data_IF_454470641911
#
_entry.id   IF_454470641911
#
_cell.length_a   1.000
_cell.length_b   1.000
_cell.length_c   1.000
_cell.angle_alpha   90.00
_cell.angle_beta   90.00
_cell.angle_gamma   90.00
#
_symmetry.space_group_name_H-M   'P 1'
#
loop_
_entity.id
_entity.type
_entity.pdbx_description
1 polymer ?
#
# COMPACT_ATOMS: atom_id res chain seq x y z
N UNK A 1 15.12 -18.12 25.47
CA UNK A 1 14.93 -17.86 24.11
C UNK A 1 16.51 -16.95 24.26
N UNK A 2 17.23 -17.44 23.34
CA UNK A 2 18.93 -16.55 23.19
C UNK A 2 18.55 -15.52 22.51
N UNK A 3 18.35 -14.20 22.85
CA UNK A 3 18.63 -13.42 21.94
C UNK A 3 19.57 -13.08 20.51
N UNK A 4 19.47 -13.10 19.97
CA UNK A 4 20.05 -13.09 18.15
C UNK A 4 21.23 -12.34 18.72
N UNK A 5 22.59 -12.85 18.43
CA UNK A 5 23.90 -12.35 18.86
C UNK A 5 24.37 -10.93 18.53
N UNK A 6 23.39 -10.63 17.18
CA UNK A 6 23.69 -9.06 16.56
C UNK A 6 22.91 -7.99 17.22
N UNK A 7 21.65 -8.72 17.03
CA UNK A 7 20.27 -7.68 18.22
C UNK A 7 21.31 -6.17 18.62
N UNK A 8 22.08 -6.51 19.78
CA UNK A 8 22.73 -5.55 20.42
C UNK A 8 23.43 -4.38 19.52
N UNK A 9 24.13 -5.08 18.55
CA UNK A 9 24.67 -4.55 17.06
C UNK A 9 23.43 -3.29 16.54
N UNK A 10 22.18 -3.25 16.21
CA UNK A 10 21.59 -3.18 15.82
C UNK A 10 21.06 -1.79 16.79
N UNK A 11 20.85 -1.83 18.25
CA UNK A 11 21.00 -0.59 19.28
C UNK A 11 21.98 0.20 19.33
N UNK A 12 23.44 0.05 18.65
CA UNK A 12 24.16 0.49 19.03
C UNK A 12 24.07 1.90 18.16
N UNK A 13 24.66 3.30 18.22
CA UNK A 13 24.49 4.70 17.81
C UNK A 13 25.27 4.73 16.63
N UNK A 14 24.82 4.25 15.48
CA UNK A 14 25.25 3.74 13.94
C UNK A 14 26.01 5.44 13.50
N UNK A 15 27.57 5.71 13.63
CA UNK A 15 27.74 6.67 12.65
C UNK A 15 27.49 8.19 12.79
N UNK A 16 26.24 8.17 13.30
CA UNK A 16 25.53 9.42 13.62
C UNK A 16 25.10 10.17 14.88
N UNK A 17 26.14 10.68 15.20
CA UNK A 17 26.19 11.47 16.55
C UNK A 17 24.30 12.32 16.80
N UNK A 18 23.30 12.20 17.97
CA UNK A 18 22.24 12.76 18.07
C UNK A 18 21.46 12.00 17.31
N UNK A 19 21.47 10.67 16.59
CA UNK A 19 20.41 10.22 15.69
C UNK A 19 18.91 10.68 15.29
N UNK A 20 18.41 10.30 17.05
CA UNK A 20 16.98 10.90 17.53
C UNK A 20 16.45 11.66 17.31
N UNK A 21 17.26 13.26 17.52
CA UNK A 21 17.20 14.53 17.18
C UNK A 21 17.18 15.09 15.94
N UNK A 22 17.86 14.30 15.05
CA UNK A 22 17.93 14.33 13.75
C UNK A 22 16.72 14.07 13.16
N UNK A 23 16.67 12.78 13.21
CA UNK A 23 15.09 12.00 12.71
C UNK A 23 13.85 12.97 12.81
N UNK A 24 14.14 13.43 13.97
CA UNK A 24 12.58 14.44 14.40
C UNK A 24 13.13 15.66 13.53
N UNK A 25 14.83 16.07 13.45
CA UNK A 25 14.12 17.70 12.88
C UNK A 25 13.90 17.23 11.00
N UNK A 26 14.81 16.03 10.54
CA UNK A 26 13.92 15.60 8.98
C UNK A 26 12.84 15.33 9.29
N UNK A 27 11.38 15.00 10.34
CA UNK A 27 9.94 15.48 9.87
C UNK A 27 9.72 13.78 9.31
N UNK A 28 10.63 12.54 9.35
CA UNK A 28 10.22 11.21 8.81
C UNK A 28 9.35 10.50 9.76
N UNK A 29 8.88 9.57 9.38
CA UNK A 29 7.47 8.67 9.90
C UNK A 29 7.58 8.16 11.13
N UNK A 30 9.23 7.81 11.21
CA UNK A 30 9.28 6.29 11.93
C UNK A 30 8.81 6.43 13.27
N UNK A 31 8.58 7.35 13.62
CA UNK A 31 8.17 7.35 15.02
C UNK A 31 6.51 7.20 15.41
N UNK A 32 5.82 7.72 14.41
CA UNK A 32 4.47 7.13 14.28
C UNK A 32 3.93 5.25 14.56
N UNK A 33 4.20 5.49 15.77
CA UNK A 33 3.81 4.00 15.82
C UNK A 33 2.63 3.59 16.57
N UNK A 34 1.91 4.75 17.39
CA UNK A 34 0.38 4.54 17.91
C UNK A 34 -0.81 4.30 16.83
N UNK A 35 -1.51 3.63 17.16
CA UNK A 35 -2.96 3.14 16.39
C UNK A 35 -3.84 3.67 17.55
N UNK A 36 -5.24 3.78 16.72
CA UNK A 36 -6.12 4.04 17.50
C UNK A 36 -7.09 2.91 17.66
N UNK A 37 -7.30 2.30 19.05
CA UNK A 37 -8.70 1.39 18.97
C UNK A 37 -9.69 1.50 17.89
N UNK A 38 -10.70 0.80 17.47
CA UNK A 38 -11.78 1.77 16.75
C UNK A 38 -12.53 0.39 16.70
N UNK A 39 -14.05 0.40 17.41
CA UNK A 39 -15.42 -0.47 17.72
C UNK A 39 -14.99 -1.22 16.28
N UNK A 40 -15.14 -2.78 16.58
CA UNK A 40 -15.09 -4.13 16.24
C UNK A 40 -16.69 -3.57 14.93
N UNK A 41 -16.33 -4.11 13.44
CA UNK A 41 -17.46 -4.00 12.85
C UNK A 41 -17.71 -5.36 12.58
N UNK A 42 -19.03 -5.89 12.61
CA UNK A 42 -19.42 -7.21 12.02
C UNK A 42 -19.07 -7.69 10.68
N UNK A 43 -18.19 -8.28 10.06
CA UNK A 43 -18.02 -8.47 8.57
C UNK A 43 -17.83 -10.13 8.56
N UNK A 44 -18.91 -10.81 9.18
CA UNK A 44 -19.24 -11.96 8.86
C UNK A 44 -19.71 -12.48 7.65
N UNK A 45 -20.20 -11.62 7.11
CA UNK A 45 -20.77 -11.91 5.53
C UNK A 45 -19.46 -11.61 4.59
N UNK A 46 -18.16 -11.21 4.89
CA UNK A 46 -17.33 -10.87 3.96
C UNK A 46 -16.10 -12.10 4.44
N UNK A 47 -16.12 -13.14 5.53
CA UNK A 47 -15.60 -13.72 5.79
C UNK A 47 -15.43 -15.41 4.92
N UNK A 48 -14.62 -15.45 4.35
CA UNK A 48 -14.00 -16.62 3.76
C UNK A 48 -14.34 -16.65 1.90
N UNK A 49 -15.02 -15.30 1.41
CA UNK A 49 -15.85 -15.28 0.61
C UNK A 49 -14.58 -14.99 -0.97
N UNK A 50 -15.05 -15.51 -1.75
CA UNK A 50 -14.36 -14.96 -3.49
C UNK A 50 -15.50 -14.11 -4.04
N UNK A 51 -15.12 -12.59 -4.10
CA UNK A 51 -16.05 -11.97 -4.54
C UNK A 51 -15.82 -11.28 -6.25
N UNK A 52 -16.42 -11.67 -7.33
CA UNK A 52 -16.03 -11.64 -8.71
C UNK A 52 -16.38 -10.53 -8.82
N UNK A 53 -15.82 -8.98 -10.02
CA UNK A 53 -16.35 -7.93 -10.08
C UNK A 53 -14.99 -7.08 -10.12
N UNK A 54 -15.43 -5.60 -10.79
CA UNK A 54 -14.09 -4.35 -10.23
C UNK A 54 -14.49 -4.08 -8.98
N UNK A 55 -13.03 -4.10 -8.48
CA UNK A 55 -12.43 -3.73 -7.24
C UNK A 55 -12.66 -2.64 -7.12
N UNK A 56 -13.07 -1.22 -8.28
CA UNK A 56 -13.44 -0.04 -8.06
C UNK A 56 -15.29 0.05 -7.15
N UNK A 57 -15.74 -0.42 -7.34
CA UNK A 57 -16.49 -1.11 -7.66
C UNK A 57 -17.31 -1.73 -6.00
N UNK A 58 -16.77 -2.54 -5.92
CA UNK A 58 -16.99 -3.84 -5.01
C UNK A 58 -16.55 -3.49 -3.46
N UNK A 59 -15.14 -2.75 -3.63
CA UNK A 59 -14.88 -2.11 -2.24
C UNK A 59 -15.44 -1.53 -1.42
N UNK A 60 -16.89 -0.34 -2.40
CA UNK A 60 -17.55 0.55 -1.42
C UNK A 60 -18.63 -0.08 -0.97
N UNK A 61 -19.04 -1.33 -0.79
CA UNK A 61 -19.65 -1.68 -0.26
C UNK A 61 -19.28 -1.83 0.97
N UNK A 62 -18.13 -2.15 1.33
CA UNK A 62 -16.88 -2.49 2.12
C UNK A 62 -17.40 -1.63 3.25
N UNK A 63 -17.73 -1.85 4.65
CA UNK A 63 -17.29 -1.20 5.80
C UNK A 63 -16.12 -0.13 5.93
N UNK A 64 -16.14 0.90 6.10
CA UNK A 64 -14.77 1.47 6.91
C UNK A 64 -13.69 1.41 7.60
N UNK A 65 -12.63 1.15 7.74
CA UNK A 65 -12.49 -0.11 8.86
C UNK A 65 -12.64 -1.01 9.17
N UNK A 66 -12.35 -2.10 8.41
CA UNK A 66 -12.72 -3.31 8.34
C UNK A 66 -11.87 -4.20 8.32
N UNK A 67 -10.56 -3.95 7.35
CA UNK A 67 -9.07 -4.95 6.84
C UNK A 67 -8.13 -4.13 7.77
N UNK A 68 -7.80 -5.03 8.09
CA UNK A 68 -6.34 -5.56 8.80
C UNK A 68 -5.33 -5.25 7.94
N UNK A 69 -5.02 -6.01 6.78
CA UNK A 69 -4.11 -5.96 5.41
C UNK A 69 -4.86 -6.07 4.29
N UNK A 70 -4.60 -5.83 3.43
CA UNK A 70 -4.81 -5.58 1.84
C UNK A 70 -3.20 -6.00 0.81
N UNK A 71 -3.15 -6.75 0.26
CA UNK A 71 -2.25 -7.82 0.10
C UNK A 71 -2.63 -7.85 -1.60
N UNK A 72 -2.39 -7.19 -2.25
CA UNK A 72 -2.76 -6.93 -4.11
C UNK A 72 -1.43 -6.90 -5.01
N UNK A 73 -1.51 -7.12 -5.93
CA UNK A 73 -0.59 -6.96 -7.88
C UNK A 73 -2.00 -6.16 -8.31
N UNK A 74 -2.20 -4.73 -8.52
CA UNK A 74 -2.22 -4.59 -9.47
C UNK A 74 -2.47 -5.22 -11.25
N UNK A 75 -3.06 -4.90 -12.12
CA UNK A 75 -2.33 -5.76 -13.22
C UNK A 75 -1.57 -4.61 -14.13
N UNK A 76 -0.90 -5.50 -14.88
CA UNK A 76 0.60 -4.58 -15.26
C UNK A 76 0.33 -4.65 -16.45
N UNK A 77 -1.08 -4.50 -17.16
CA UNK A 77 -1.50 -4.38 -18.83
C UNK A 77 -1.74 -3.05 -19.19
N UNK A 78 -0.64 -2.58 -19.51
CA UNK A 78 -0.28 -1.54 -20.36
C UNK A 78 -0.20 -1.51 -21.75
N UNK A 79 -1.53 -0.84 -22.21
CA UNK A 79 -1.74 -0.91 -23.36
C UNK A 79 -1.84 -2.17 -24.29
N UNK A 80 -2.02 -3.74 -23.47
CA UNK A 80 -1.71 -4.86 -24.10
C UNK A 80 -3.05 -5.25 -24.37
N UNK A 81 -4.03 -5.23 -25.62
CA UNK A 81 -5.00 -5.94 -25.79
C UNK A 81 -5.26 -6.90 -25.54
N UNK A 82 -5.68 -7.69 -24.81
CA UNK A 82 -5.95 -9.44 -24.63
C UNK A 82 -6.71 -9.35 -25.97
N UNK A 83 -7.01 -10.56 -26.26
CA UNK A 83 -7.61 -11.14 -27.71
C UNK A 83 -9.32 -10.72 -27.25
N UNK A 84 -9.52 -10.54 -26.06
CA UNK A 84 -10.92 -10.37 -25.44
C UNK A 84 -11.02 -9.20 -24.39
N UNK A 85 -10.93 -8.55 -24.69
CA UNK A 85 -10.47 -7.04 -23.61
C UNK A 85 -11.47 -5.79 -24.77
N UNK A 86 -12.54 -5.83 -24.76
CA UNK A 86 -13.19 -5.49 -25.09
C UNK A 86 -13.63 -3.91 -24.53
N UNK A 87 -12.64 -3.61 -23.31
CA UNK A 87 -12.56 -2.29 -23.28
C UNK A 87 -11.40 -1.53 -23.24
N UNK A 88 -11.05 -0.61 -23.32
CA UNK A 88 -10.52 0.54 -23.75
C UNK A 88 -9.82 1.31 -22.67
N UNK A 89 -9.49 0.35 -21.31
CA UNK A 89 -9.51 1.08 -20.22
C UNK A 89 -7.71 1.51 -19.78
N UNK A 90 -7.27 1.18 -20.84
CA UNK A 90 -6.06 1.30 -20.19
C UNK A 90 -4.86 2.12 -21.60
N UNK A 91 -5.70 2.99 -22.83
CA UNK A 91 -4.80 3.60 -23.56
C UNK A 91 -3.60 4.71 -23.73
N UNK A 92 -3.84 5.60 -21.88
CA UNK A 92 -3.03 5.89 -21.70
C UNK A 92 -2.88 5.91 -20.30
N UNK A 93 -1.40 5.65 -20.05
CA UNK A 93 -0.54 5.95 -18.47
C UNK A 93 -1.53 6.72 -17.01
N UNK A 94 -2.19 8.24 -17.67
CA UNK A 94 -2.81 8.44 -16.41
C UNK A 94 -4.04 7.68 -16.62
N UNK A 95 -5.32 7.52 -17.53
CA UNK A 95 -5.70 6.52 -16.71
C UNK A 95 -5.84 5.17 -15.66
N UNK A 96 -4.88 4.55 -15.82
CA UNK A 96 -4.45 3.67 -15.14
C UNK A 96 -3.78 3.78 -13.98
N UNK A 97 -3.17 4.75 -13.55
CA UNK A 97 -3.07 5.42 -12.50
C UNK A 97 -3.61 5.97 -11.51
N UNK A 98 -4.94 7.12 -12.04
CA UNK A 98 -6.13 7.35 -12.17
C UNK A 98 -7.18 6.23 -11.50
N UNK A 99 -7.29 5.34 -12.12
CA UNK A 99 -8.15 4.50 -11.80
C UNK A 99 -7.55 3.18 -10.43
N UNK A 100 -6.07 3.27 -10.22
CA UNK A 100 -5.87 3.03 -9.20
C UNK A 100 -5.71 3.67 -7.99
N UNK A 101 -6.24 5.32 -8.09
CA UNK A 101 -5.74 6.15 -7.43
C UNK A 101 -7.41 5.97 -6.65
N UNK A 102 -8.35 5.31 -7.34
CA UNK A 102 -9.58 5.59 -7.02
C UNK A 102 -9.39 4.42 -5.78
N UNK A 103 -9.00 3.31 -6.31
CA UNK A 103 -9.47 2.05 -5.65
C UNK A 103 -8.27 2.13 -4.42
N UNK A 104 -7.29 2.88 -4.37
CA UNK A 104 -6.58 3.39 -3.52
C UNK A 104 -7.34 3.95 -2.02
N UNK A 105 -7.71 4.87 -2.49
CA UNK A 105 -8.93 5.90 -1.76
C UNK A 105 -9.28 5.06 -1.37
N UNK A 106 -10.72 3.91 -1.90
CA UNK A 106 -11.58 2.68 -0.86
C UNK A 106 -10.31 1.72 -0.21
N UNK A 107 -9.34 1.40 -0.74
CA UNK A 107 -8.54 0.63 0.17
C UNK A 107 -7.67 0.91 0.93
N UNK A 108 -8.08 2.69 1.29
CA UNK A 108 -7.55 3.26 2.57
C UNK A 108 -8.67 3.13 3.56
N UNK A 109 -9.87 3.76 3.20
CA UNK A 109 -10.97 3.67 3.80
C UNK A 109 -11.19 2.85 4.40
N UNK A 110 -10.98 1.52 3.63
CA UNK A 110 -11.33 -0.07 4.73
C UNK A 110 -10.63 -0.44 5.25
N UNK A 111 -9.06 0.11 5.07
CA UNK A 111 -8.19 -0.22 6.30
C UNK A 111 -8.67 0.35 7.43
N UNK A 112 -7.95 -0.43 8.58
CA UNK A 112 -7.98 -0.35 9.82
C UNK A 112 -7.04 0.62 10.32
N UNK A 113 -7.33 1.73 11.30
CA UNK A 113 -6.18 2.51 11.81
C UNK A 113 -5.05 1.44 12.26
N UNK A 114 -3.89 1.29 11.59
CA UNK A 114 -2.67 0.79 12.21
C UNK A 114 -2.38 -0.60 10.97
N UNK A 115 -3.51 -0.61 9.91
CA UNK A 115 -3.67 -1.52 8.96
C UNK A 115 -2.46 -1.40 8.32
N UNK A 116 -2.54 -2.56 6.95
CA UNK A 116 -0.93 -2.60 5.78
C UNK A 116 -1.75 -2.78 4.31
N UNK A 117 -0.99 -1.57 3.69
CA UNK A 117 -1.38 -2.29 2.46
C UNK A 117 0.11 -2.74 1.86
N UNK A 118 0.17 -4.04 0.81
CA UNK A 118 0.98 -4.47 0.98
C UNK A 118 0.72 -4.77 -1.20
N UNK A 119 1.50 -4.22 -1.73
CA UNK A 119 1.26 -3.48 -2.91
C UNK A 119 2.52 -4.19 -3.80
N UNK A 120 2.45 -5.04 -4.68
CA UNK A 120 3.57 -5.76 -5.67
C UNK A 120 2.91 -4.89 -6.59
N UNK A 121 4.21 -4.50 -7.44
CA UNK A 121 4.24 -3.20 -8.60
C UNK A 121 5.59 -3.94 -9.39
N UNK A 122 5.43 -3.81 -10.47
CA UNK A 122 6.03 -4.23 -11.39
C UNK A 122 6.79 -2.52 -12.52
N UNK A 123 8.31 -2.16 -11.61
CA UNK A 123 8.55 -0.96 -12.79
C UNK A 123 8.64 -1.68 -14.39
N UNK A 124 7.65 -0.62 -15.25
CA UNK A 124 7.70 -1.16 -16.62
C UNK A 124 9.03 -0.33 -17.18
N UNK A 125 10.02 -1.38 -17.51
CA UNK A 125 11.50 -1.14 -18.37
C UNK A 125 11.54 -0.52 -19.77
N UNK A 126 10.29 -0.87 -20.40
CA UNK A 126 10.17 -0.99 -21.49
C UNK A 126 9.85 0.86 -21.96
N UNK A 127 8.88 1.57 -21.06
CA UNK A 127 8.68 2.71 -20.83
C UNK A 127 9.18 3.59 -20.58
N UNK A 128 9.90 3.15 -19.47
CA UNK A 128 10.71 3.88 -18.48
C UNK A 128 9.92 4.72 -17.54
N UNK A 129 9.07 3.61 -17.17
CA UNK A 129 7.91 3.98 -16.17
C UNK A 129 8.10 4.23 -15.16
N UNK A 130 8.11 4.69 -14.25
CA UNK A 130 8.59 4.64 -12.30
C UNK A 130 6.96 4.28 -11.73
N UNK A 131 6.90 2.90 -12.05
CA UNK A 131 4.98 2.69 -11.39
C UNK A 131 5.44 2.56 -9.94
N UNK A 132 6.33 2.15 -9.39
CA UNK A 132 6.72 2.56 -7.87
C UNK A 132 6.77 3.41 -7.54
N UNK A 133 7.44 4.46 -7.63
CA UNK A 133 7.52 6.04 -7.23
C UNK A 133 6.07 6.57 -7.39
N UNK A 134 5.47 6.24 -8.76
CA UNK A 134 4.12 6.85 -8.63
C UNK A 134 2.92 6.37 -7.58
N UNK A 135 3.09 4.83 -7.42
CA UNK A 135 2.04 4.17 -6.53
C UNK A 135 2.11 4.86 -4.92
N UNK A 136 3.60 5.09 -4.64
CA UNK A 136 4.34 5.60 -3.69
C UNK A 136 3.89 6.70 -3.09
N UNK A 137 3.72 7.58 -3.95
CA UNK A 137 3.48 9.27 -3.86
C UNK A 137 1.98 9.16 -3.95
N UNK A 138 1.19 8.42 -4.66
CA UNK A 138 -0.19 8.42 -4.60
C UNK A 138 -0.89 7.89 -2.95
N UNK A 139 -0.05 6.69 -2.74
CA UNK A 139 -0.26 6.45 -0.97
C UNK A 139 -0.24 7.13 -0.27
N UNK A 140 1.18 8.19 0.01
CA UNK A 140 1.87 9.07 0.62
C UNK A 140 0.39 9.86 0.80
N UNK A 141 0.05 10.77 -0.16
CA UNK A 141 -0.73 11.92 -0.42
C UNK A 141 -2.24 11.14 -0.07
N UNK A 142 -2.74 9.52 0.38
CA UNK A 142 -4.03 9.69 0.57
C UNK A 142 -3.05 9.19 2.55
N UNK A 143 -2.79 9.66 2.97
CA UNK A 143 -2.14 9.83 4.39
C UNK A 143 -1.25 8.32 4.92
N UNK A 144 -1.18 7.50 3.80
CA UNK A 144 -0.07 6.33 4.45
C UNK A 144 1.43 6.47 4.84
N UNK A 145 2.13 5.83 5.70
CA UNK A 145 3.30 6.23 5.53
C UNK A 145 3.75 4.45 5.08
N UNK A 146 5.00 4.84 4.33
CA UNK A 146 6.31 4.42 4.04
C UNK A 146 6.70 3.65 4.92
N UNK A 147 6.41 2.29 4.94
CA UNK A 147 7.45 1.64 5.80
C UNK A 147 8.56 0.58 5.46
N UNK A 148 8.88 -0.01 4.33
CA UNK A 148 9.07 -0.30 3.45
C UNK A 148 9.46 -0.58 2.12
N UNK A 149 10.37 -0.82 1.36
CA UNK A 149 10.38 -1.75 -0.26
C UNK A 149 11.14 -3.31 0.17
N UNK A 150 10.30 -3.98 -0.49
CA UNK A 150 11.10 -5.28 -0.48
C UNK A 150 11.40 -5.72 -2.47
N UNK A 151 12.37 -5.99 -2.32
CA UNK A 151 12.94 -6.68 -3.83
C UNK A 151 12.65 -8.14 -3.88
N UNK A 152 11.81 -8.31 -4.47
CA UNK A 152 11.88 -9.42 -5.14
C UNK A 152 12.55 -10.52 -5.79
#
# INVERSE_FOLDING_TARGET
MNEYPDAKLLKRERKVLEREKKERVRGGTKHLKETREIPGIDISDLLDRIICGDSEIILRDFPDNCIDIIITSPPYNFGLQYENDKSKDSMYWQDYFEKLNRIWKECCRILKPGGRLCINVQPLFSDYMPTHHIVSKQLLDLGLLWKAEIIW
#
